data_IF_027647927758
#
_entry.id   IF_027647927758
#
_cell.length_a   1.000
_cell.length_b   1.000
_cell.length_c   1.000
_cell.angle_alpha   90.00
_cell.angle_beta   90.00
_cell.angle_gamma   90.00
#
_symmetry.space_group_name_H-M   'P 1'
#
loop_
_entity.id
_entity.type
_entity.pdbx_description
1 polymer ?
#
# COMPACT_ATOMS: atom_id res chain seq x y z
N UNK A 1 -6.32 -8.59 15.20
CA UNK A 1 -5.05 -9.00 15.43
C UNK A 1 -4.55 -7.14 15.61
N UNK A 2 -4.06 -6.43 14.55
CA UNK A 2 -3.53 -5.05 14.43
C UNK A 2 -4.11 -4.13 15.22
N UNK A 3 -5.84 -3.87 15.38
CA UNK A 3 -6.65 -3.16 16.02
C UNK A 3 -6.57 -2.98 17.56
N UNK A 4 -5.83 -4.86 17.94
CA UNK A 4 -6.15 -5.16 19.54
C UNK A 4 -5.33 -4.61 20.06
N UNK A 5 -4.04 -5.06 19.34
CA UNK A 5 -2.97 -4.96 19.74
C UNK A 5 -2.34 -3.75 19.78
N UNK A 6 -3.04 -2.22 19.14
CA UNK A 6 -2.56 -1.15 18.64
C UNK A 6 -3.54 -0.74 20.29
N UNK A 7 -4.42 -0.79 20.08
CA UNK A 7 -5.50 -0.29 21.66
C UNK A 7 -4.70 -0.71 22.68
N UNK A 8 -4.16 -2.16 22.87
CA UNK A 8 -3.54 -2.53 24.38
C UNK A 8 -2.28 -1.73 24.30
N UNK A 9 -1.82 -1.05 23.09
CA UNK A 9 -0.57 -0.19 23.52
C UNK A 9 -0.73 1.32 23.79
N UNK A 10 -2.13 1.23 24.04
CA UNK A 10 -2.99 2.96 24.07
C UNK A 10 -1.93 3.73 22.66
N UNK A 11 -1.93 3.07 21.63
CA UNK A 11 -1.26 3.49 20.26
C UNK A 11 -2.60 4.23 19.34
N UNK A 12 -2.34 5.30 19.17
CA UNK A 12 -3.09 6.14 18.17
C UNK A 12 -3.11 5.39 16.82
N UNK A 13 -4.32 5.20 15.85
CA UNK A 13 -3.99 5.02 14.63
C UNK A 13 -3.13 5.62 13.54
N UNK A 14 -3.45 7.30 13.66
CA UNK A 14 -2.64 7.86 13.33
C UNK A 14 -1.15 7.65 13.49
N UNK A 15 -0.94 7.18 14.99
CA UNK A 15 0.50 7.33 15.05
C UNK A 15 1.11 6.04 14.25
N UNK A 16 0.48 4.97 14.44
CA UNK A 16 0.91 3.15 14.11
C UNK A 16 0.94 3.37 12.69
N UNK A 17 0.13 4.51 11.72
CA UNK A 17 0.66 4.70 10.39
C UNK A 17 1.50 5.22 9.85
N UNK A 18 1.91 6.28 10.64
CA UNK A 18 3.30 7.40 10.36
C UNK A 18 4.02 6.01 11.05
N UNK A 19 3.97 5.56 11.87
CA UNK A 19 5.35 4.48 12.20
C UNK A 19 5.62 3.70 11.13
N UNK A 20 4.51 2.71 11.01
CA UNK A 20 4.36 1.67 9.63
C UNK A 20 4.88 2.21 8.14
N UNK A 21 4.59 3.56 8.55
CA UNK A 21 4.62 4.54 6.51
C UNK A 21 3.42 3.91 5.82
N UNK A 22 2.77 3.91 6.30
CA UNK A 22 1.18 3.61 5.67
C UNK A 22 0.41 4.74 5.67
N UNK A 23 -0.70 5.27 4.64
CA UNK A 23 -1.94 5.85 4.43
C UNK A 23 -2.61 5.67 5.86
N UNK A 24 -2.89 6.60 6.49
CA UNK A 24 -3.92 6.44 7.79
C UNK A 24 -5.23 5.51 7.01
N UNK A 25 -6.27 6.26 5.69
CA UNK A 25 -6.83 5.67 5.35
C UNK A 25 -6.92 3.90 4.96
N UNK A 26 -5.75 3.44 4.86
CA UNK A 26 -5.23 1.98 4.69
C UNK A 26 -4.88 1.55 5.46
N UNK A 27 -4.68 1.53 6.40
CA UNK A 27 -4.51 1.51 8.31
C UNK A 27 -6.10 1.20 8.54
N UNK A 28 -6.65 2.26 8.49
CA UNK A 28 -8.73 2.14 8.70
C UNK A 28 -9.05 1.31 8.45
N UNK A 29 -8.73 0.89 7.11
CA UNK A 29 -9.67 0.07 6.33
C UNK A 29 -9.18 -1.56 6.35
N UNK A 30 -7.86 -1.49 7.05
CA UNK A 30 -7.59 -2.69 7.14
C UNK A 30 -8.14 -3.29 8.60
N UNK A 31 -7.53 -1.99 9.89
CA UNK A 31 -8.08 -2.11 11.03
C UNK A 31 -9.82 -2.84 11.34
N UNK A 32 -10.63 -1.92 10.20
CA UNK A 32 -12.20 -2.55 9.92
C UNK A 32 -12.38 -3.78 9.26
N UNK A 33 -11.45 -4.63 8.60
CA UNK A 33 -11.26 -5.81 8.20
C UNK A 33 -12.02 -5.23 6.65
N UNK A 34 -12.49 -4.42 6.48
CA UNK A 34 -12.60 -4.44 4.80
C UNK A 34 -11.36 -4.46 3.62
N UNK A 35 -10.05 -4.41 4.05
CA UNK A 35 -9.19 -4.59 3.20
C UNK A 35 -8.23 -5.80 4.05
N UNK A 36 -7.53 -6.83 3.27
CA UNK A 36 -6.47 -7.51 3.75
C UNK A 36 -5.30 -6.85 3.79
N UNK A 37 -4.53 -7.02 4.76
CA UNK A 37 -3.02 -6.50 5.12
C UNK A 37 -2.57 -7.00 3.66
N UNK A 38 -1.43 -6.04 3.05
CA UNK A 38 -0.87 -7.05 1.76
C UNK A 38 0.60 -7.23 2.77
N UNK A 39 0.91 -8.61 2.25
CA UNK A 39 2.74 -9.41 2.87
C UNK A 39 3.79 -8.04 3.17
N UNK A 40 3.80 -6.54 2.13
CA UNK A 40 4.36 -5.46 2.16
C UNK A 40 3.95 -4.87 3.02
N UNK A 41 2.72 -4.86 3.49
CA UNK A 41 2.64 -3.79 4.87
C UNK A 41 2.16 -4.68 6.14
N UNK A 42 2.35 -5.69 6.25
CA UNK A 42 2.14 -7.00 7.67
C UNK A 42 3.52 -6.48 8.28
N UNK A 43 4.65 -6.60 7.45
CA UNK A 43 6.17 -6.77 8.29
C UNK A 43 6.08 -4.96 8.90
N UNK A 44 5.88 -4.05 7.74
CA UNK A 44 5.92 -2.52 9.08
C UNK A 44 4.80 -2.36 9.79
N UNK A 45 3.98 -2.93 9.27
CA UNK A 45 2.55 -2.54 10.57
C UNK A 45 3.02 -3.82 11.95
N UNK A 46 3.95 -5.06 11.59
CA UNK A 46 4.27 -5.89 13.01
C UNK A 46 5.45 -4.98 13.23
N UNK A 47 6.39 -4.55 12.70
CA UNK A 47 7.52 -3.76 13.33
C UNK A 47 6.94 -2.57 14.35
N UNK A 48 5.97 -1.76 13.63
CA UNK A 48 5.81 -0.75 14.38
C UNK A 48 4.87 -0.79 15.81
N UNK A 49 4.36 -1.87 15.60
CA UNK A 49 4.03 -2.83 17.34
C UNK A 49 4.65 -3.21 17.95
N UNK A 50 5.89 -3.39 17.51
CA UNK A 50 7.11 -3.80 18.34
C UNK A 50 7.28 -5.74 18.66
N UNK A 51 6.60 -6.42 16.99
CA UNK A 51 6.11 -7.12 17.09
C UNK A 51 6.98 -7.83 16.23
N UNK A 52 7.08 -9.47 15.85
CA UNK A 52 7.77 -9.82 14.58
C UNK A 52 6.63 -10.59 13.55
N UNK A 53 6.43 -10.70 12.94
CA UNK A 53 5.13 -10.65 11.95
C UNK A 53 4.67 -12.16 12.19
N UNK A 54 5.50 -13.01 12.35
CA UNK A 54 4.43 -14.31 12.94
C UNK A 54 3.99 -14.23 14.48
N UNK A 55 4.04 -13.49 15.08
CA UNK A 55 3.81 -13.36 16.39
C UNK A 55 2.49 -12.30 16.24
N UNK A 56 2.42 -11.54 15.45
CA UNK A 56 0.83 -10.62 14.67
C UNK A 56 -0.12 -11.65 14.38
N UNK A 57 1.04 -12.50 13.15
CA UNK A 57 -0.45 -13.94 12.81
C UNK A 57 -0.60 -14.55 13.92
N UNK A 58 0.09 -14.92 14.56
CA UNK A 58 -0.43 -16.46 15.88
C UNK A 58 -1.33 -15.78 16.60
N UNK A 59 -1.11 -14.17 16.81
CA UNK A 59 -2.28 -13.69 17.54
C UNK A 59 -3.44 -13.23 16.85
N UNK A 60 -3.66 -13.13 15.23
CA UNK A 60 -4.69 -13.00 14.70
C UNK A 60 -5.38 -14.50 14.61
N UNK A 61 -5.10 -15.45 14.63
CA UNK A 61 -5.13 -16.94 14.63
C UNK A 61 -5.79 -17.22 16.18
N UNK A 62 -5.41 -16.99 17.18
CA UNK A 62 -5.81 -17.00 17.97
C UNK A 62 -7.04 -16.13 18.35
N UNK A 63 -7.16 -15.11 17.87
CA UNK A 63 -8.57 -14.17 17.85
C UNK A 63 -9.63 -14.91 16.81
N UNK A 64 -9.16 -15.28 16.01
CA UNK A 64 -10.06 -16.66 15.29
C UNK A 64 -10.93 -17.25 16.11
N UNK A 65 -9.90 -17.90 16.87
CA UNK A 65 -10.24 -19.22 17.21
C UNK A 65 -11.23 -18.83 18.55
N UNK A 66 -11.28 -17.88 19.23
CA UNK A 66 -11.55 -17.31 20.63
C UNK A 66 -13.69 -16.82 19.62
N UNK A 67 -13.56 -17.01 18.72
CA UNK A 67 -15.04 -16.52 18.41
C UNK A 67 -15.57 -15.12 17.33
N UNK A 68 -13.96 -14.69 17.63
CA UNK A 68 -14.72 -13.41 17.16
C UNK A 68 -15.19 -13.47 15.75
N UNK A 69 -16.37 -12.75 15.20
CA UNK A 69 -16.90 -13.06 13.86
C UNK A 69 -15.69 -12.37 12.78
N UNK A 70 -15.94 -13.31 12.21
CA UNK A 70 -15.28 -12.99 10.77
C UNK A 70 -16.21 -12.29 9.87
N UNK A 71 -16.33 -10.81 10.10
CA UNK A 71 -16.92 -10.01 9.50
C UNK A 71 -16.35 -10.10 7.91
N UNK A 72 -16.93 -10.91 7.05
CA UNK A 72 -16.89 -10.29 5.84
C UNK A 72 -15.58 -10.61 4.95
N UNK A 73 -14.90 -11.78 5.16
CA UNK A 73 -13.63 -12.19 3.91
C UNK A 73 -14.06 -12.10 2.53
N UNK A 74 -15.45 -11.26 2.25
CA UNK A 74 -15.63 -10.82 0.54
C UNK A 74 -14.86 -10.19 -0.01
N UNK A 75 -14.53 -11.08 -1.09
CA UNK A 75 -13.12 -9.86 -1.75
C UNK A 75 -14.23 -9.03 -2.49
N UNK A 76 -14.66 -7.85 -2.09
CA UNK A 76 -14.94 -6.44 -2.16
C UNK A 76 -14.19 -5.67 -3.46
N UNK A 77 -14.51 -6.32 -4.73
CA UNK A 77 -14.12 -5.66 -6.17
C UNK A 77 -13.78 -4.18 -5.69
N UNK A 78 -12.67 -4.25 -6.21
CA UNK A 78 -11.80 -2.78 -5.67
C UNK A 78 -12.27 -1.72 -5.94
N UNK A 79 -12.40 -0.88 -4.73
CA UNK A 79 -12.40 0.95 -4.83
C UNK A 79 -11.17 0.95 -4.35
N UNK A 80 -10.53 2.12 -5.44
CA UNK A 80 -9.39 2.57 -5.29
C UNK A 80 -8.51 3.12 -4.20
N UNK A 81 -7.22 2.90 -4.46
CA UNK A 81 -6.02 3.17 -4.11
C UNK A 81 -5.85 5.02 -3.90
N UNK A 82 -5.21 5.79 -2.99
CA UNK A 82 -5.15 7.25 -2.69
C UNK A 82 -5.92 7.79 -3.82
N UNK A 83 -5.92 9.19 -3.50
CA UNK A 83 -6.71 10.03 -4.41
C UNK A 83 -5.78 10.93 -5.69
N UNK A 84 -6.38 10.84 -6.42
CA UNK A 84 -5.23 11.38 -7.39
C UNK A 84 -4.53 12.57 -7.41
N UNK A 85 -4.91 13.68 -6.14
CA UNK A 85 -4.39 14.71 -6.05
C UNK A 85 -2.94 14.81 -4.99
N UNK A 86 -2.78 13.56 -4.15
CA UNK A 86 -2.36 13.29 -2.97
C UNK A 86 -0.56 12.86 -4.01
N UNK A 87 -0.58 11.67 -5.05
CA UNK A 87 0.69 11.41 -5.54
C UNK A 87 0.97 12.85 -7.03
N UNK A 88 0.11 13.10 -7.00
CA UNK A 88 0.38 14.30 -8.06
C UNK A 88 1.49 15.58 -7.57
N UNK A 89 0.88 15.85 -5.93
CA UNK A 89 2.00 16.55 -5.12
C UNK A 89 3.37 15.76 -4.54
N UNK A 90 3.22 14.75 -4.60
CA UNK A 90 4.20 14.05 -4.21
C UNK A 90 5.70 13.95 -5.15
N UNK A 91 5.00 13.98 -6.46
CA UNK A 91 5.82 13.76 -7.61
C UNK A 91 5.46 14.64 -8.74
N UNK A 92 5.75 15.94 -8.36
CA UNK A 92 5.18 17.29 -9.63
C UNK A 92 6.29 17.27 -10.77
N UNK A 93 5.71 16.06 -11.59
CA UNK A 93 6.22 16.02 -12.78
C UNK A 93 5.68 17.50 -13.42
N UNK A 94 6.62 17.97 -13.80
CA UNK A 94 6.18 19.56 -14.68
C UNK A 94 6.26 18.76 -16.06
N UNK A 95 5.03 18.98 -17.09
CA UNK A 95 4.97 18.75 -18.09
C UNK A 95 5.74 19.75 -18.76
N UNK A 96 7.40 19.12 -19.18
CA UNK A 96 7.98 19.68 -20.13
C UNK A 96 7.07 19.61 -21.31
N UNK A 97 6.70 20.68 -21.96
CA UNK A 97 5.85 21.20 -23.11
C UNK A 97 6.19 19.62 -24.17
N UNK A 98 5.15 19.15 -24.49
CA UNK A 98 5.54 18.24 -25.45
C UNK A 98 6.08 18.54 -26.94
N UNK A 99 7.20 18.93 -26.97
CA UNK A 99 7.86 17.99 -27.78
C UNK A 99 8.41 16.92 -28.31
N UNK A 100 7.90 16.63 -29.54
CA UNK A 100 7.98 15.40 -30.21
C UNK A 100 8.98 14.55 -29.38
N UNK A 101 8.95 13.48 -28.95
CA UNK A 101 9.47 12.27 -28.51
C UNK A 101 10.21 11.68 -29.49
N UNK A 102 11.55 11.98 -30.12
CA UNK A 102 11.58 11.49 -30.97
C UNK A 102 12.16 10.36 -30.57
N UNK A 103 13.22 9.24 -31.62
CA UNK A 103 13.24 7.93 -31.75
C UNK A 103 14.85 7.53 -30.49
N UNK A 104 15.17 8.65 -30.22
CA UNK A 104 16.08 8.84 -29.34
C UNK A 104 15.80 8.99 -28.07
N UNK A 105 15.07 9.65 -27.47
CA UNK A 105 14.09 9.67 -26.24
C UNK A 105 13.42 8.17 -26.05
N UNK A 106 12.76 7.99 -26.70
CA UNK A 106 12.23 6.25 -26.62
C UNK A 106 12.98 5.59 -26.30
N UNK A 107 14.25 5.26 -27.12
CA UNK A 107 15.65 4.53 -27.08
C UNK A 107 16.38 4.59 -25.39
N UNK A 108 16.36 5.84 -24.94
CA UNK A 108 16.58 6.11 -23.26
C UNK A 108 15.80 5.72 -22.46
N UNK A 109 14.22 5.86 -22.63
CA UNK A 109 13.11 5.35 -21.86
C UNK A 109 13.42 3.83 -22.09
N UNK A 110 13.30 2.59 -22.93
CA UNK A 110 13.42 1.62 -22.67
C UNK A 110 14.67 1.14 -22.01
N UNK A 111 16.05 1.77 -22.27
CA UNK A 111 17.23 1.88 -21.68
C UNK A 111 17.03 1.80 -20.23
N UNK A 112 16.22 3.16 -19.63
CA UNK A 112 16.31 2.91 -18.31
C UNK A 112 15.33 1.90 -17.54
N UNK A 113 13.98 2.07 -18.71
CA UNK A 113 12.86 0.54 -18.13
C UNK A 113 13.50 -0.84 -18.19
N UNK A 114 14.71 -0.97 -18.71
CA UNK A 114 15.01 -2.44 -18.91
C UNK A 114 16.00 -2.76 -17.26
N UNK A 115 16.48 -1.48 -16.76
CA UNK A 115 17.35 -1.08 -15.42
C UNK A 115 16.30 -1.90 -14.68
N UNK A 116 15.27 -1.72 -14.53
CA UNK A 116 14.10 -1.27 -13.06
C UNK A 116 13.72 -2.80 -12.72
N UNK A 117 13.88 -2.71 -11.53
CA UNK A 117 13.32 -4.05 -10.83
C UNK A 117 11.57 -4.19 -11.47
N UNK A 118 11.36 -5.89 -12.17
CA UNK A 118 9.87 -5.90 -12.39
C UNK A 118 8.89 -5.28 -11.63
N UNK A 119 9.16 -5.80 -10.88
CA UNK A 119 7.79 -4.60 -10.06
C UNK A 119 7.74 -3.10 -10.22
N UNK A 120 8.77 -2.47 -9.96
CA UNK A 120 8.87 -0.77 -10.27
C UNK A 120 8.29 -0.76 -11.89
N UNK A 121 9.02 -1.29 -12.58
CA UNK A 121 8.36 -1.47 -14.26
C UNK A 121 6.94 -2.02 -14.50
N UNK A 122 6.35 -2.62 -13.80
CA UNK A 122 5.26 -2.77 -13.96
C UNK A 122 4.36 -1.98 -13.10
N UNK A 123 4.41 -1.14 -12.55
CA UNK A 123 4.30 -0.32 -11.61
C UNK A 123 4.33 1.21 -12.66
N UNK A 124 5.32 1.07 -13.36
CA UNK A 124 5.28 2.27 -14.62
C UNK A 124 4.32 1.96 -15.51
N UNK A 125 4.18 0.81 -15.89
CA UNK A 125 3.50 0.38 -16.85
C UNK A 125 1.87 0.37 -16.71
N UNK A 126 1.64 0.31 -15.34
CA UNK A 126 -0.06 0.63 -15.04
C UNK A 126 -0.40 2.05 -14.95
N UNK A 127 0.77 3.24 -14.81
CA UNK A 127 0.64 3.89 -14.75
C UNK A 127 0.30 4.90 -15.97
N UNK A 128 1.18 4.43 -16.90
CA UNK A 128 1.14 4.66 -18.46
C UNK A 128 -0.44 4.26 -18.95
N UNK A 129 -0.95 3.03 -18.88
CA UNK A 129 -2.30 2.44 -19.18
C UNK A 129 -3.24 3.48 -18.87
N UNK A 130 -3.37 3.60 -17.93
CA UNK A 130 -4.29 4.63 -16.56
C UNK A 130 -4.26 6.11 -17.55
N UNK A 131 -3.10 6.16 -17.97
CA UNK A 131 -3.26 7.78 -18.38
C UNK A 131 -3.64 7.93 -19.86
N UNK A 132 -3.54 6.55 -20.49
CA UNK A 132 -3.94 6.10 -21.91
C UNK A 132 -5.30 6.76 -21.93
N UNK A 133 -6.27 6.39 -20.86
CA UNK A 133 -7.74 6.69 -21.24
C UNK A 133 -8.30 8.13 -20.37
#
# INVERSE_FOLDING_TARGET
AIRVTRTEQALERKELARLAGLSYPYLSEIEKGKKRASTEALLPIARALGLRQSELLERAERLLDRGLPRSDLAPTRGRRSPNRRELARVYRLAPARAESVGEAGLQELVSRAGQLAADDFNRVLDLVRRLAR
#
